data_IF_001950021846
#
_entry.id   IF_001950021846
#
_cell.length_a   1.000
_cell.length_b   1.000
_cell.length_c   1.000
_cell.angle_alpha   90.00
_cell.angle_beta   90.00
_cell.angle_gamma   90.00
#
_symmetry.space_group_name_H-M   'P 1'
#
loop_
_entity.id
_entity.type
_entity.pdbx_description
1 polymer ?
#
# COMPACT_ATOMS: atom_id res chain seq x y z
N UNK A 1 3.85 15.93 -21.98
CA UNK A 1 4.64 14.85 -21.37
C UNK A 1 4.72 14.44 -20.08
N UNK A 2 4.53 13.20 -19.24
CA UNK A 2 4.73 13.05 -18.02
C UNK A 2 6.13 12.37 -18.44
N UNK A 3 7.29 12.89 -17.95
CA UNK A 3 8.73 12.26 -17.47
C UNK A 3 8.63 12.19 -16.37
N UNK A 4 8.41 10.28 -16.05
CA UNK A 4 8.88 9.77 -14.81
C UNK A 4 10.21 9.52 -14.85
N UNK A 5 11.03 10.32 -14.14
CA UNK A 5 12.40 10.26 -13.71
C UNK A 5 12.21 8.98 -12.55
N UNK A 6 11.98 7.44 -13.13
CA UNK A 6 12.19 6.58 -12.37
C UNK A 6 13.57 6.19 -11.73
N UNK A 7 14.65 6.71 -11.90
CA UNK A 7 16.27 5.88 -11.51
C UNK A 7 16.51 6.69 -10.29
N UNK A 8 15.82 7.31 -9.45
CA UNK A 8 16.13 8.24 -8.02
C UNK A 8 15.43 7.49 -6.83
N UNK A 9 13.50 7.08 -6.69
CA UNK A 9 12.98 6.77 -6.15
C UNK A 9 13.27 5.53 -5.26
N UNK A 10 14.54 5.67 -4.82
CA UNK A 10 15.15 4.37 -4.46
C UNK A 10 14.75 4.43 -2.68
N UNK A 11 14.27 5.71 -1.43
CA UNK A 11 13.78 5.14 -0.83
C UNK A 11 12.21 4.55 -0.72
N UNK A 12 11.75 4.07 -1.45
CA UNK A 12 10.18 3.52 -1.91
C UNK A 12 10.48 2.11 -1.60
N UNK A 13 11.74 1.76 -2.42
CA UNK A 13 12.08 0.43 -2.68
C UNK A 13 13.59 -0.06 -1.82
N UNK A 14 13.42 0.61 -0.45
CA UNK A 14 14.22 -0.23 0.55
C UNK A 14 13.59 -0.85 1.43
N UNK A 15 14.72 -1.88 1.74
CA UNK A 15 13.87 -3.50 2.40
C UNK A 15 12.82 -2.73 3.59
N UNK A 16 11.99 -3.26 3.74
CA UNK A 16 11.56 -3.38 5.24
C UNK A 16 12.34 -4.51 6.13
N UNK A 17 12.58 -4.31 7.59
CA UNK A 17 13.23 -4.92 8.07
C UNK A 17 12.12 -6.37 8.81
N UNK A 18 12.79 -7.28 8.90
CA UNK A 18 11.94 -8.00 10.12
C UNK A 18 12.66 -7.96 11.31
N UNK A 19 12.28 -8.19 12.86
CA UNK A 19 13.44 -8.43 13.79
C UNK A 19 14.09 -9.47 13.68
N UNK A 20 15.14 -9.51 13.14
CA UNK A 20 16.26 -10.48 13.54
C UNK A 20 17.33 -11.10 12.32
N UNK A 21 16.82 -10.19 10.93
CA UNK A 21 17.99 -10.37 9.82
C UNK A 21 18.41 -9.11 9.77
N UNK A 22 20.57 -8.60 9.71
CA UNK A 22 20.69 -7.43 9.50
C UNK A 22 21.20 -7.61 8.34
N UNK A 23 21.25 -6.66 7.10
CA UNK A 23 22.44 -6.46 6.48
C UNK A 23 22.82 -4.95 6.39
N UNK A 24 22.69 -4.00 6.81
CA UNK A 24 23.36 -3.00 6.70
C UNK A 24 22.65 -1.50 6.27
N UNK A 25 21.29 -1.24 7.42
CA UNK A 25 21.73 0.24 7.37
C UNK A 25 22.88 0.99 7.35
N UNK A 26 22.95 1.40 6.39
CA UNK A 26 23.65 2.93 6.06
C UNK A 26 22.22 3.97 6.74
N UNK A 27 22.52 4.07 7.85
CA UNK A 27 21.87 4.99 8.79
C UNK A 27 22.40 6.33 7.88
N UNK A 28 21.63 6.79 6.67
CA UNK A 28 21.51 7.79 6.63
C UNK A 28 20.55 8.66 7.68
N UNK A 29 20.51 9.34 8.77
CA UNK A 29 19.86 9.68 9.72
C UNK A 29 18.54 10.54 8.88
N UNK A 30 17.69 10.94 9.36
CA UNK A 30 16.70 11.77 9.28
C UNK A 30 17.24 12.61 8.13
N UNK A 31 16.97 12.48 6.79
CA UNK A 31 17.00 13.42 5.79
C UNK A 31 15.55 13.77 5.63
N UNK A 32 15.15 15.01 6.66
CA UNK A 32 14.46 15.95 6.63
C UNK A 32 14.11 16.72 5.64
N UNK A 33 15.65 17.19 5.26
CA UNK A 33 15.69 18.71 4.13
C UNK A 33 16.52 17.78 3.39
N UNK A 34 15.96 17.30 1.81
CA UNK A 34 16.74 17.48 0.67
C UNK A 34 16.18 16.65 -0.43
N UNK A 35 15.13 15.14 -0.01
CA UNK A 35 14.62 14.29 -1.25
C UNK A 35 13.49 15.20 -1.65
N UNK A 36 13.37 16.09 -2.61
CA UNK A 36 12.70 16.69 -3.70
C UNK A 36 12.18 15.45 -3.96
N UNK A 37 11.88 14.86 -4.39
CA UNK A 37 11.41 13.72 -4.92
C UNK A 37 10.32 12.69 -4.55
N UNK A 38 10.57 12.55 -3.04
CA UNK A 38 9.66 12.02 -2.14
C UNK A 38 8.92 12.76 -1.75
N UNK A 39 9.32 14.40 -1.93
CA UNK A 39 8.05 15.37 -1.71
C UNK A 39 7.16 15.30 -3.21
N UNK A 40 8.22 15.18 -4.26
CA UNK A 40 7.51 15.42 -5.92
C UNK A 40 6.28 14.15 -6.06
N UNK A 41 6.87 12.92 -5.49
CA UNK A 41 5.87 12.23 -5.54
C UNK A 41 4.72 12.23 -4.27
N UNK A 42 4.90 12.30 -3.47
CA UNK A 42 3.73 12.74 -2.24
C UNK A 42 2.81 13.89 -3.05
N UNK A 43 3.02 14.55 -4.29
CA UNK A 43 2.20 15.58 -4.49
C UNK A 43 1.78 15.11 -5.42
N UNK A 44 2.74 14.05 -6.58
CA UNK A 44 1.71 13.38 -7.56
C UNK A 44 0.68 12.69 -6.79
N UNK A 45 0.56 11.72 -5.41
CA UNK A 45 -0.15 10.94 -5.23
C UNK A 45 -1.09 11.58 -4.40
N UNK A 46 -1.19 13.00 -4.21
CA UNK A 46 -2.01 13.66 -3.51
C UNK A 46 -2.68 14.58 -4.45
N UNK A 47 -2.31 15.09 -5.42
CA UNK A 47 -2.96 16.32 -5.99
C UNK A 47 -3.13 15.93 -7.68
N UNK A 48 -2.68 14.34 -7.93
CA UNK A 48 -3.15 13.96 -9.90
C UNK A 48 -4.21 13.90 -9.31
N UNK A 49 -4.87 13.85 -11.07
CA UNK A 49 -6.69 12.95 -11.02
C UNK A 49 -6.10 11.32 -10.38
N UNK A 50 -7.30 10.52 -10.38
CA UNK A 50 -7.08 9.55 -10.07
C UNK A 50 -6.88 8.46 -10.68
N UNK A 51 -6.75 8.59 -12.16
CA UNK A 51 -6.21 8.13 -13.10
C UNK A 51 -5.05 7.94 -13.53
N UNK A 52 -4.08 8.75 -13.00
CA UNK A 52 -2.98 9.55 -13.48
C UNK A 52 -2.60 9.13 -12.05
N UNK A 53 -2.97 9.04 -10.86
CA UNK A 53 -2.59 7.94 -9.35
C UNK A 53 -2.73 6.42 -10.07
N UNK A 54 -3.61 5.87 -10.56
CA UNK A 54 -3.16 4.45 -10.83
C UNK A 54 -2.46 4.08 -11.45
N UNK A 55 -2.15 5.04 -12.66
CA UNK A 55 -0.99 5.15 -13.97
C UNK A 55 0.56 5.27 -13.02
N UNK A 56 0.44 6.40 -11.91
CA UNK A 56 1.75 6.50 -10.88
C UNK A 56 1.93 4.81 -10.24
N UNK A 57 0.96 4.01 -9.65
CA UNK A 57 0.87 3.22 -8.65
C UNK A 57 1.65 2.02 -9.47
N UNK A 58 0.88 2.01 -10.78
CA UNK A 58 1.17 0.59 -11.86
C UNK A 58 2.86 1.35 -12.08
N UNK A 59 3.25 2.38 -12.07
CA UNK A 59 5.18 2.19 -12.64
C UNK A 59 5.71 1.82 -11.46
N UNK A 60 5.21 2.34 -10.10
CA UNK A 60 5.92 1.82 -9.22
C UNK A 60 5.85 0.04 -8.78
N UNK A 61 4.70 -0.19 -8.94
CA UNK A 61 5.28 -1.77 -9.14
C UNK A 61 5.83 -2.47 -10.08
N UNK A 62 5.88 -1.76 -11.36
CA UNK A 62 6.77 -2.06 -12.54
C UNK A 62 8.51 -2.33 -12.27
N UNK A 63 8.30 -1.15 -11.10
CA UNK A 63 10.26 -0.69 -10.91
C UNK A 63 10.91 -1.77 -10.20
N UNK A 64 9.66 -1.96 -9.13
CA UNK A 64 10.57 -3.05 -8.03
C UNK A 64 9.45 -3.46 -7.14
N UNK A 65 9.69 -3.62 -5.77
CA UNK A 65 8.72 -4.57 -5.25
C UNK A 65 8.48 -3.00 -3.65
N UNK A 66 7.48 -2.13 -4.17
CA UNK A 66 7.86 -1.13 -2.97
C UNK A 66 7.51 -1.61 -1.55
N UNK A 67 8.61 -1.01 -0.52
CA UNK A 67 8.29 -1.03 0.60
C UNK A 67 6.68 -0.34 0.90
N UNK A 68 5.76 -1.31 2.04
CA UNK A 68 4.82 -0.95 2.13
C UNK A 68 4.61 0.41 3.34
N UNK A 69 5.60 0.35 3.70
CA UNK A 69 5.79 1.61 4.66
C UNK A 69 5.80 2.68 4.17
N UNK A 70 7.06 3.20 3.27
CA UNK A 70 6.94 3.90 2.88
C UNK A 70 6.03 5.03 1.29
N UNK A 71 5.50 3.42 1.15
CA UNK A 71 4.13 3.70 0.16
C UNK A 71 2.64 4.21 0.71
N UNK A 72 2.90 3.72 1.61
CA UNK A 72 1.59 4.20 3.08
C UNK A 72 1.92 5.30 3.43
N UNK A 73 2.99 5.61 3.85
CA UNK A 73 3.06 6.91 4.28
C UNK A 73 2.97 8.05 3.20
N UNK A 74 3.12 7.53 2.13
CA UNK A 74 2.91 8.67 1.25
C UNK A 74 1.32 9.34 0.87
N UNK A 75 0.75 8.22 1.14
CA UNK A 75 -1.06 8.74 1.42
C UNK A 75 -1.57 9.38 2.45
N UNK A 76 -0.80 8.88 3.51
CA UNK A 76 -1.24 9.55 4.62
C UNK A 76 0.41 8.98 6.28
N UNK A 77 0.72 10.15 6.83
CA UNK A 77 1.42 9.60 8.00
C UNK A 77 0.47 8.79 9.15
N UNK A 78 -0.98 8.67 9.13
CA UNK A 78 -1.72 7.59 9.86
C UNK A 78 -2.21 6.37 9.21
N UNK A 79 -1.08 5.72 9.23
CA UNK A 79 -1.48 4.09 9.03
C UNK A 79 -0.82 3.17 9.44
N UNK A 80 -1.59 1.49 9.89
CA UNK A 80 -1.23 0.83 10.91
C UNK A 80 -1.68 -0.44 10.76
N UNK A 81 -0.82 -1.24 10.64
CA UNK A 81 -0.91 -2.83 10.46
C UNK A 81 -2.20 -3.57 11.31
N UNK A 82 -3.49 -3.44 10.73
CA UNK A 82 -4.84 -3.63 11.54
C UNK A 82 -4.78 -5.45 11.75
N UNK A 83 -3.89 -6.00 10.54
CA UNK A 83 -3.84 -7.73 10.87
C UNK A 83 -2.53 -8.26 10.72
N UNK A 84 -2.06 -9.14 11.02
CA UNK A 84 -0.40 -9.66 11.49
C UNK A 84 0.84 -8.70 12.40
N UNK A 85 -0.02 -7.66 12.62
CA UNK A 85 1.11 -6.98 13.75
C UNK A 85 1.78 -7.57 14.57
N UNK A 86 1.74 -8.85 15.14
CA UNK A 86 2.34 -9.75 15.28
C UNK A 86 3.65 -10.05 14.31
N UNK A 87 3.44 -10.90 13.19
CA UNK A 87 3.85 -11.63 12.25
C UNK A 87 4.61 -10.74 11.42
N UNK A 88 4.09 -9.25 11.30
CA UNK A 88 5.31 -8.83 10.81
C UNK A 88 6.69 -7.67 11.86
N UNK A 89 6.89 -8.57 12.76
CA UNK A 89 7.50 -7.75 13.67
C UNK A 89 8.29 -9.46 14.11
N UNK A 90 7.90 -10.43 13.84
CA UNK A 90 8.67 -12.03 14.42
C UNK A 90 8.71 -12.50 13.56
N UNK A 91 7.78 -12.78 12.04
CA UNK A 91 7.36 -13.77 11.54
C UNK A 91 6.61 -14.75 11.88
N UNK A 92 5.72 -15.51 10.91
CA UNK A 92 4.78 -16.07 11.54
C UNK A 92 4.92 -17.41 13.03
N UNK A 93 6.07 -18.63 12.56
CA UNK A 93 5.96 -19.32 13.75
C UNK A 93 6.44 -18.59 15.22
N UNK A 94 7.31 -17.88 14.57
CA UNK A 94 7.61 -16.66 16.30
C UNK A 94 5.80 -15.90 16.99
N UNK A 95 5.67 -15.45 15.79
CA UNK A 95 4.60 -14.86 15.90
C UNK A 95 3.14 -15.74 16.65
N UNK A 96 2.74 -17.12 16.06
CA UNK A 96 2.76 -18.24 16.73
C UNK A 96 2.69 -18.31 17.80
N UNK A 97 4.37 -18.66 18.67
CA UNK A 97 4.56 -19.06 20.16
C UNK A 97 4.30 -18.14 20.84
N UNK A 98 4.24 -16.81 20.27
CA UNK A 98 4.24 -15.50 21.44
C UNK A 98 2.80 -14.88 21.49
N UNK A 99 1.89 -15.52 20.85
CA UNK A 99 0.70 -14.74 20.61
C UNK A 99 0.01 -14.13 21.93
N UNK A 100 0.34 -15.50 22.87
CA UNK A 100 -0.64 -16.26 23.82
C UNK A 100 -0.36 -14.94 24.95
N UNK A 101 1.13 -14.75 25.18
CA UNK A 101 1.92 -14.49 26.11
C UNK A 101 1.73 -12.46 25.89
N UNK A 102 2.16 -12.25 24.04
CA UNK A 102 1.54 -11.14 23.56
C UNK A 102 0.29 -10.33 24.37
N UNK A 103 -0.89 -11.22 24.31
CA UNK A 103 -1.90 -10.61 24.46
C UNK A 103 -2.48 -10.59 25.82
N UNK A 104 -2.08 -11.03 26.71
CA UNK A 104 -1.91 -11.60 27.92
C UNK A 104 -1.03 -9.79 28.54
N UNK A 105 -0.09 -9.38 27.66
CA UNK A 105 0.57 -7.98 28.24
C UNK A 105 -0.16 -6.71 27.24
N UNK A 106 -0.31 -6.91 26.48
CA UNK A 106 -0.99 -5.73 25.73
C UNK A 106 -2.12 -5.86 25.21
N UNK A 107 -3.07 -6.93 25.51
CA UNK A 107 -4.48 -6.82 25.06
C UNK A 107 -4.84 -7.99 24.18
N UNK A 108 -5.96 -8.56 24.52
CA UNK A 108 -6.51 -9.62 23.44
C UNK A 108 -6.62 -8.67 21.72
N UNK A 109 -6.61 -9.70 21.01
CA UNK A 109 -6.15 -9.03 19.88
C UNK A 109 -5.50 -8.10 19.16
N UNK A 110 -4.49 -7.34 19.89
CA UNK A 110 -3.41 -7.18 19.88
C UNK A 110 -1.84 -7.64 18.99
N UNK A 111 -2.18 -9.12 19.01
CA UNK A 111 -1.46 -9.17 18.11
C UNK A 111 -1.94 -9.49 16.44
N UNK A 112 -3.06 -9.08 16.77
CA UNK A 112 -3.62 -8.96 14.60
C UNK A 112 -3.91 -10.55 14.34
N UNK A 113 -4.08 -11.40 14.93
CA UNK A 113 -3.84 -12.68 14.65
C UNK A 113 -5.21 -13.46 14.58
N UNK A 114 -6.30 -12.69 14.67
CA UNK A 114 -7.26 -13.01 14.93
C UNK A 114 -8.26 -13.68 13.56
N UNK A 115 -7.83 -12.88 12.62
CA UNK A 115 -8.60 -13.36 11.77
C UNK A 115 -7.75 -13.93 10.68
N UNK A 116 -6.78 -14.83 10.86
CA UNK A 116 -6.35 -15.86 10.17
C UNK A 116 -4.42 -15.06 10.28
N UNK A 117 -3.56 -15.64 9.20
CA UNK A 117 -2.56 -15.46 9.16
C UNK A 117 -2.41 -14.19 7.98
N UNK A 118 -2.60 -13.11 7.89
CA UNK A 118 -2.16 -12.21 7.27
C UNK A 118 -1.71 -10.97 7.91
N UNK A 119 -0.84 -10.01 7.03
CA UNK A 119 -0.71 -8.85 6.89
C UNK A 119 -1.14 -7.90 6.43
N UNK A 120 -2.13 -7.11 7.09
CA UNK A 120 -2.76 -5.79 6.08
C UNK A 120 -2.38 -4.63 6.76
N UNK A 121 -1.74 -3.73 6.08
CA UNK A 121 -1.37 -2.52 6.43
C UNK A 121 -2.99 -1.37 5.89
N UNK A 122 -3.28 -0.97 6.67
CA UNK A 122 -4.18 0.00 6.25
C UNK A 122 -3.81 1.61 6.64
N UNK A 123 -4.52 2.85 5.46
CA UNK A 123 -4.73 3.75 5.50
C UNK A 123 -5.96 4.43 5.69
N UNK A 124 -6.54 4.91 6.73
CA UNK A 124 -7.64 5.57 6.84
C UNK A 124 -8.39 6.70 6.48
N UNK A 125 -7.29 7.52 6.52
CA UNK A 125 -7.53 9.41 6.16
C UNK A 125 -6.61 9.38 5.29
N UNK A 126 -6.69 8.66 4.25
CA UNK A 126 -5.74 9.75 2.75
C UNK A 126 -5.97 10.69 2.39
N UNK A 127 -4.95 11.36 2.48
CA UNK A 127 -4.34 12.94 2.15
C UNK A 127 -4.93 13.04 0.77
N UNK A 128 -5.90 12.77 0.09
CA UNK A 128 -5.81 12.79 -1.36
C UNK A 128 -6.73 14.38 -1.33
N UNK A 129 -6.53 15.41 -2.82
CA UNK A 129 -6.99 16.34 -2.64
C UNK A 129 -8.25 16.56 -3.36
N UNK A 130 -9.03 15.49 -4.31
CA UNK A 130 -9.98 15.16 -4.58
C UNK A 130 -11.08 14.07 -3.73
N UNK A 131 -10.44 13.58 -2.29
CA UNK A 131 -11.32 12.93 -1.51
C UNK A 131 -11.98 11.97 -2.42
N UNK A 132 -11.25 10.92 -3.52
CA UNK A 132 -11.75 10.18 -4.66
C UNK A 132 -11.43 8.96 -3.48
N UNK A 133 -10.81 8.77 -2.79
CA UNK A 133 -10.24 7.59 -2.01
C UNK A 133 -10.58 7.44 -0.53
N UNK A 134 -11.41 6.73 0.26
CA UNK A 134 -11.74 6.89 1.64
C UNK A 134 -10.38 6.17 2.05
N UNK A 135 -10.06 4.93 2.03
CA UNK A 135 -9.10 3.85 2.23
C UNK A 135 -8.32 3.55 1.36
N UNK A 136 -6.90 2.88 2.02
CA UNK A 136 -5.86 1.51 1.20
C UNK A 136 -5.80 0.92 1.96
N UNK A 137 -5.64 -0.25 1.51
CA UNK A 137 -5.19 -1.81 2.29
C UNK A 137 -4.24 -2.47 1.65
N UNK A 138 -3.30 -2.88 1.95
CA UNK A 138 -2.01 -3.46 1.36
C UNK A 138 -2.17 -5.19 1.80
N UNK A 139 -2.00 -5.96 1.19
CA UNK A 139 -2.10 -6.99 1.72
C UNK A 139 -0.47 -7.57 1.26
N UNK A 140 0.23 -8.06 2.76
CA UNK A 140 1.93 -7.86 2.41
C UNK A 140 1.93 -9.62 2.53
N UNK A 141 3.04 -9.80 1.70
CA UNK A 141 3.52 -11.56 2.11
C UNK A 141 4.13 -11.29 3.32
N UNK A 142 4.21 -12.57 4.14
CA UNK A 142 4.19 -12.61 5.18
C UNK A 142 5.71 -13.01 5.20
N UNK A 143 6.74 -13.24 4.55
CA UNK A 143 8.08 -14.17 4.45
C UNK A 143 8.92 -12.72 3.37
N UNK A 144 8.71 -12.18 2.67
CA UNK A 144 9.30 -11.24 1.85
C UNK A 144 9.09 -9.64 1.72
N UNK A 145 7.67 -9.55 2.46
CA UNK A 145 6.87 -8.29 3.14
C UNK A 145 6.89 -7.48 1.73
N UNK A 146 6.50 -7.97 0.64
CA UNK A 146 6.30 -7.13 -0.54
C UNK A 146 4.62 -7.15 -0.56
N UNK A 147 4.05 -5.90 -0.81
CA UNK A 147 2.37 -6.08 -1.72
C UNK A 147 2.23 -6.77 -2.64
N UNK A 148 1.04 -7.61 -2.07
CA UNK A 148 0.46 -8.83 -2.90
C UNK A 148 -0.39 -8.34 -3.64
N UNK A 149 -1.47 -7.82 -2.81
CA UNK A 149 -2.58 -6.40 -3.65
C UNK A 149 -2.47 -5.05 -2.69
N UNK A 150 -2.94 -4.03 -3.56
CA UNK A 150 -3.16 -2.54 -3.23
C UNK A 150 -4.83 -2.79 -3.28
N UNK A 151 -5.50 -2.61 -2.34
CA UNK A 151 -6.99 -2.09 -2.24
C UNK A 151 -7.10 -0.65 -2.42
N UNK A 152 -7.86 0.38 -3.49
CA UNK A 152 -8.31 1.19 -3.26
C UNK A 152 -9.27 1.43 -3.41
N UNK A 153 -9.90 2.06 -2.30
CA UNK A 153 -11.20 2.39 -1.50
C UNK A 153 -11.92 3.49 -2.11
N UNK A 154 -12.75 3.38 -3.16
CA UNK A 154 -13.32 5.19 -3.47
C UNK A 154 -14.35 4.81 -3.13
N UNK A 155 -14.88 6.51 -2.76
CA UNK A 155 -15.93 6.86 -2.60
C UNK A 155 -17.12 7.03 -3.27
N UNK A 156 -16.75 7.02 -4.55
CA UNK A 156 -17.51 7.04 -6.07
C UNK A 156 -16.53 6.16 -6.82
N UNK A 157 -17.35 5.23 -7.38
CA UNK A 157 -16.42 4.26 -8.85
C UNK A 157 -16.74 5.32 -10.26
N UNK A 158 -15.42 5.36 -10.51
CA UNK A 158 -15.60 5.93 -11.69
C UNK A 158 -15.65 5.49 -13.24
N UNK A 159 -15.67 5.67 -13.68
CA UNK A 159 -16.02 5.08 -15.15
C UNK A 159 -14.86 3.86 -15.62
N UNK A 160 -15.02 2.81 -14.99
CA UNK A 160 -13.97 1.61 -15.05
C UNK A 160 -13.49 0.73 -16.30
N UNK A 161 -14.55 1.09 -17.70
CA UNK A 161 -14.03 0.68 -18.96
C UNK A 161 -13.44 1.51 -19.58
N UNK A 162 -13.21 3.06 -19.15
CA UNK A 162 -12.45 4.35 -19.38
C UNK A 162 -11.04 4.22 -19.19
N UNK A 163 -11.00 3.82 -17.74
CA UNK A 163 -10.28 3.78 -16.93
C UNK A 163 -9.24 2.53 -17.56
N UNK A 164 -9.81 1.22 -17.78
CA UNK A 164 -9.07 0.15 -18.13
C UNK A 164 -9.15 0.81 -19.71
N UNK A 165 -8.88 1.23 -19.98
CA UNK A 165 -8.73 1.43 -21.93
C UNK A 165 -7.47 2.90 -21.95
N UNK A 166 -7.72 3.52 -20.73
CA UNK A 166 -6.20 4.73 -20.59
C UNK A 166 -5.16 4.08 -20.19
N UNK A 167 -5.41 2.85 -19.49
CA UNK A 167 -4.17 1.81 -18.75
C UNK A 167 -3.95 1.35 -19.60
N UNK A 168 -4.71 0.59 -20.45
CA UNK A 168 -4.24 -0.86 -21.89
C UNK A 168 -3.54 0.22 -22.73
N UNK A 169 -3.92 1.74 -22.88
CA UNK A 169 -2.87 2.57 -24.06
C UNK A 169 -1.52 2.11 -23.53
N UNK A 170 -1.24 2.70 -22.29
CA UNK A 170 0.15 2.90 -21.59
C UNK A 170 1.06 1.57 -20.90
N UNK A 171 0.20 0.70 -20.95
CA UNK A 171 0.71 -0.58 -20.39
C UNK A 171 0.24 -1.65 -21.14
N UNK A 172 0.77 -2.49 -21.66
CA UNK A 172 0.65 -3.29 -22.93
C UNK A 172 0.76 -4.98 -22.00
N UNK A 173 1.33 -5.13 -21.04
CA UNK A 173 2.21 -6.13 -19.81
C UNK A 173 0.97 -6.41 -18.58
N UNK A 174 0.32 -5.67 -18.36
CA UNK A 174 -1.36 -5.81 -17.68
C UNK A 174 -2.20 -6.53 -18.00
N UNK A 175 -2.41 -6.96 -17.53
CA UNK A 175 -4.13 -7.44 -17.36
C UNK A 175 -5.30 -7.29 -16.42
N UNK A 176 -6.18 -6.32 -17.05
CA UNK A 176 -7.27 -5.44 -16.62
C UNK A 176 -8.73 -6.31 -16.78
N UNK A 177 -9.01 -6.59 -15.35
CA UNK A 177 -10.56 -7.28 -15.31
C UNK A 177 -11.58 -5.96 -14.73
N UNK A 178 -12.76 -5.99 -15.53
CA UNK A 178 -13.79 -5.00 -15.15
C UNK A 178 -15.12 -5.70 -14.78
N UNK A 179 -15.35 -5.29 -13.16
CA UNK A 179 -16.46 -6.09 -12.98
C UNK A 179 -17.04 -4.83 -12.43
N UNK A 180 -17.73 -5.40 -10.98
CA UNK A 180 -18.40 -4.41 -9.91
C UNK A 180 -17.00 -3.53 -9.35
N UNK A 181 -15.73 -4.08 -9.67
CA UNK A 181 -14.29 -3.63 -9.72
C UNK A 181 -13.84 -3.79 -10.23
N UNK A 182 -12.48 -3.07 -10.59
CA UNK A 182 -11.18 -2.67 -11.45
C UNK A 182 -10.26 -3.93 -10.80
N UNK A 183 -9.38 -4.82 -11.48
CA UNK A 183 -8.65 -5.43 -11.05
C UNK A 183 -7.31 -5.57 -11.99
N UNK A 184 -6.23 -4.96 -11.71
CA UNK A 184 -5.40 -4.17 -12.64
C UNK A 184 -4.04 -5.47 -12.24
N UNK A 185 -3.66 -6.36 -12.62
CA UNK A 185 -2.73 -7.80 -12.42
C UNK A 185 -1.67 -7.95 -13.21
N UNK A 186 -0.48 -8.02 -12.55
CA UNK A 186 1.04 -8.72 -13.13
C UNK A 186 1.18 -9.44 -12.52
N UNK A 187 1.95 -10.59 -12.67
CA UNK A 187 2.63 -11.57 -12.31
C UNK A 187 2.64 -11.79 -10.79
N UNK A 188 2.98 -10.84 -10.60
CA UNK A 188 3.42 -10.37 -9.02
C UNK A 188 3.00 -9.69 -8.33
N UNK A 189 2.02 -8.82 -8.57
CA UNK A 189 0.98 -8.06 -7.59
C UNK A 189 -0.47 -7.79 -8.43
N UNK A 190 -1.58 -6.86 -7.52
CA UNK A 190 -2.53 -6.42 -7.89
C UNK A 190 -2.99 -4.95 -7.44
N UNK A 191 -3.28 -4.53 -8.47
CA UNK A 191 -3.79 -3.11 -7.61
C UNK A 191 -5.72 -3.01 -7.63
N UNK A 192 -6.32 -2.90 -6.77
CA UNK A 192 -7.99 -3.18 -6.57
C UNK A 192 -8.50 -1.78 -6.27
N UNK A 193 -9.26 -1.51 -7.31
CA UNK A 193 -10.53 -0.26 -7.44
C UNK A 193 -11.79 -0.95 -6.56
N UNK A 194 -12.32 -0.58 -5.78
CA UNK A 194 -13.40 -0.88 -5.11
C UNK A 194 -14.21 -0.05 -4.55
N UNK A 195 -15.76 -0.16 -4.44
CA UNK A 195 -15.97 1.01 -3.43
C UNK A 195 -16.10 1.08 -2.14
N UNK A 196 -16.04 1.79 -1.31
CA UNK A 196 -16.41 2.00 0.02
C UNK A 196 -17.74 1.66 0.60
N UNK A 197 -18.35 0.23 0.67
CA UNK A 197 -19.69 0.07 1.20
C UNK A 197 -19.98 0.31 2.68
N UNK A 198 -19.03 0.80 3.49
CA UNK A 198 -18.79 1.30 4.83
C UNK A 198 -19.46 2.99 5.00
N UNK A 199 -19.17 3.50 3.96
CA UNK A 199 -19.73 5.13 3.95
C UNK A 199 -21.19 4.86 4.22
N UNK A 200 -22.36 4.11 3.66
CA UNK A 200 -23.86 3.89 4.04
C UNK A 200 -24.48 3.96 5.76
N UNK A 201 -23.17 4.06 6.63
CA UNK A 201 -23.50 3.74 7.77
C UNK A 201 -23.13 4.85 8.97
N UNK A 202 -22.52 6.04 8.17
CA UNK A 202 -21.80 7.04 8.88
C UNK A 202 -22.79 8.23 8.87
N UNK A 203 -24.12 8.25 8.32
CA UNK A 203 -24.58 9.62 8.11
C UNK A 203 -26.15 9.22 9.33
N UNK A 204 -26.11 8.92 10.44
CA UNK A 204 -27.09 9.38 11.18
C UNK A 204 -26.41 10.22 12.42
#
# INVERSE_FOLDING_TARGET
MYTNYSQERNFLYTKPYFAKVIVDTVSNGFDWFGNDERGQLGRIIKESNFTDLICELVHIFKEGLPNYYELSSLFSMKYEIVQGYLISRYGLETARKEKEEFERRFGKGKAGMDNGDKIICRVEKVERKDQDISKIEMDIDMECLKINDLYLFVNEIPDLNELKTIIEAKFDDIHISVGNRLILKEKTYRIIVLEDENRMTSAE
#
